data_IF_314766074948
#
_entry.id   IF_314766074948
#
_cell.length_a   1.000
_cell.length_b   1.000
_cell.length_c   1.000
_cell.angle_alpha   90.00
_cell.angle_beta   90.00
_cell.angle_gamma   90.00
#
_symmetry.space_group_name_H-M   'P 1'
#
loop_
_entity.id
_entity.type
_entity.pdbx_description
1 polymer ?
#
# COMPACT_ATOMS: atom_id res chain seq x y z
N UNK A 1 20.93 1.05 5.18
CA UNK A 1 19.81 0.85 5.55
C UNK A 1 18.69 1.55 5.35
N UNK A 2 17.52 0.47 4.73
CA UNK A 2 16.15 1.20 4.11
C UNK A 2 15.36 0.74 4.42
N UNK A 3 14.18 0.89 5.11
CA UNK A 3 12.88 0.40 5.68
C UNK A 3 11.73 0.09 4.68
N UNK A 4 11.57 -1.01 3.79
CA UNK A 4 10.63 -0.94 3.26
C UNK A 4 9.21 -1.96 4.18
N UNK A 5 7.89 -0.89 3.74
CA UNK A 5 6.30 -1.75 4.18
C UNK A 5 5.95 -1.50 3.03
N UNK A 6 4.83 -2.48 3.04
CA UNK A 6 3.86 -2.50 1.76
C UNK A 6 2.80 -3.08 2.96
N UNK A 7 1.77 -2.61 2.09
CA UNK A 7 0.02 -2.95 2.79
C UNK A 7 -0.74 -3.40 1.28
N UNK A 8 -1.16 -4.36 1.20
CA UNK A 8 -2.07 -4.74 0.25
C UNK A 8 -3.85 -4.55 0.79
N UNK A 9 -4.17 -4.25 -0.25
CA UNK A 9 -5.79 -3.65 -0.27
C UNK A 9 -6.72 -4.24 -0.97
N UNK A 10 -7.88 -4.44 -0.46
CA UNK A 10 -8.64 -5.18 -1.39
C UNK A 10 -9.88 -4.50 -1.50
N UNK A 11 -10.05 -3.98 -2.67
CA UNK A 11 -11.54 -3.49 -2.72
C UNK A 11 -12.85 -4.06 -2.90
N UNK A 12 -13.80 -4.35 -1.77
CA UNK A 12 -14.83 -5.03 -1.73
C UNK A 12 -16.25 -4.48 -1.89
N UNK A 13 -17.15 -5.30 -2.33
CA UNK A 13 -18.66 -3.93 -2.44
C UNK A 13 -19.18 -2.88 -1.16
N UNK A 14 -18.62 -3.33 -0.06
CA UNK A 14 -18.33 -2.64 1.30
C UNK A 14 -17.41 -1.99 1.32
N UNK A 15 -16.61 -1.66 0.68
CA UNK A 15 -15.52 -0.68 1.01
C UNK A 15 -13.40 -1.52 0.74
N UNK A 16 -12.53 -0.75 1.37
CA UNK A 16 -11.58 -1.02 1.08
C UNK A 16 -11.20 -1.67 2.23
N UNK A 17 -10.70 -2.86 2.53
CA UNK A 17 -10.34 -4.17 3.15
C UNK A 17 -8.80 -3.85 3.46
N UNK A 18 -8.47 -4.12 4.31
CA UNK A 18 -6.94 -4.14 4.33
C UNK A 18 -6.45 -5.50 4.25
N UNK A 19 -5.31 -5.98 3.46
CA UNK A 19 -5.16 -7.36 3.25
C UNK A 19 -3.30 -7.33 3.91
N UNK A 20 -2.74 -8.42 3.13
CA UNK A 20 -1.58 -8.69 3.59
C UNK A 20 -0.24 -7.43 4.07
N UNK A 21 0.17 -7.30 5.18
CA UNK A 21 1.10 -6.19 5.47
C UNK A 21 2.31 -6.73 5.31
N UNK A 22 3.26 -6.30 4.83
CA UNK A 22 4.91 -7.07 4.56
C UNK A 22 5.76 -5.70 5.03
N UNK A 23 6.73 -5.73 6.07
CA UNK A 23 7.37 -5.22 6.75
C UNK A 23 8.97 -5.58 6.98
N UNK A 24 10.00 -5.10 6.98
CA UNK A 24 11.21 -5.35 6.77
C UNK A 24 11.86 -6.33 7.94
N UNK A 25 10.80 -6.30 8.93
CA UNK A 25 10.94 -7.59 9.72
C UNK A 25 9.79 -8.51 9.92
N UNK A 26 9.07 -9.00 9.03
CA UNK A 26 8.23 -9.91 8.74
C UNK A 26 6.89 -9.84 7.72
N UNK A 27 6.10 -10.90 7.31
CA UNK A 27 5.23 -10.80 6.43
C UNK A 27 4.09 -10.92 7.27
N UNK A 28 2.93 -10.40 7.33
CA UNK A 28 1.73 -10.54 8.18
C UNK A 28 0.63 -10.88 6.87
N UNK A 29 0.07 -12.10 6.72
CA UNK A 29 -0.49 -12.38 5.34
C UNK A 29 -2.29 -12.31 6.24
N UNK A 30 -3.23 -12.14 5.59
CA UNK A 30 -4.23 -11.52 5.51
C UNK A 30 -5.25 -12.25 5.06
N UNK A 31 -6.32 -13.06 5.06
CA UNK A 31 -7.11 -13.66 4.25
C UNK A 31 -7.94 -12.43 3.34
N UNK A 32 -7.41 -12.97 1.42
CA UNK A 32 -8.13 -12.23 1.23
C UNK A 32 -9.63 -12.59 0.92
N UNK A 33 -10.38 -11.11 0.89
CA UNK A 33 -11.75 -11.57 0.83
C UNK A 33 -12.54 -12.30 -0.64
N UNK A 34 -12.94 -12.91 0.00
CA UNK A 34 -13.81 -13.74 -1.48
C UNK A 34 -14.32 -12.62 -2.42
N UNK A 35 -15.01 -11.68 -1.99
CA UNK A 35 -15.92 -10.66 -2.67
C UNK A 35 -14.57 -9.56 -3.29
N UNK A 36 -13.74 -9.29 -3.53
CA UNK A 36 -12.52 -8.46 -3.98
C UNK A 36 -12.98 -8.26 -5.25
N UNK A 37 -12.95 -7.11 -5.72
CA UNK A 37 -13.08 -6.55 -7.04
C UNK A 37 -12.01 -6.25 -7.52
N UNK A 38 -11.04 -5.44 -6.77
CA UNK A 38 -9.80 -4.60 -7.05
C UNK A 38 -8.68 -4.65 -6.03
N UNK A 39 -7.43 -5.55 -5.87
CA UNK A 39 -6.26 -5.45 -5.36
C UNK A 39 -5.31 -4.40 -5.80
N UNK A 40 -4.63 -3.43 -4.65
CA UNK A 40 -3.89 -2.59 -4.62
C UNK A 40 -2.66 -2.75 -3.69
N UNK A 41 -1.60 -2.74 -4.14
CA UNK A 41 -0.47 -2.47 -2.62
C UNK A 41 -0.06 -1.29 -2.87
N UNK A 42 0.21 -1.03 -1.50
CA UNK A 42 0.53 0.49 -1.30
C UNK A 42 2.25 0.17 -1.10
N UNK A 43 3.14 0.55 -1.04
CA UNK A 43 4.56 0.19 -0.78
C UNK A 43 5.01 1.65 -0.03
N UNK A 44 5.68 1.59 1.03
CA UNK A 44 6.77 3.14 1.27
C UNK A 44 7.85 2.43 1.59
N UNK A 45 8.51 3.25 1.35
CA UNK A 45 10.56 2.79 1.45
C UNK A 45 10.55 4.35 2.07
N UNK A 46 11.30 4.41 3.06
CA UNK A 46 12.67 4.81 4.10
C UNK A 46 13.56 4.81 4.28
N UNK A 47 13.66 5.82 3.04
CA UNK A 47 15.42 5.84 2.54
C UNK A 47 16.28 6.69 3.57
N UNK A 48 17.27 6.78 4.51
CA UNK A 48 17.91 7.65 5.41
C UNK A 48 18.79 8.34 4.18
N UNK A 49 18.81 9.80 4.47
CA UNK A 49 19.63 10.67 3.38
C UNK A 49 21.05 10.21 3.95
N UNK A 50 21.50 10.12 2.69
CA UNK A 50 23.66 10.61 3.27
C UNK A 50 23.77 11.63 3.90
N UNK A 51 23.31 12.38 4.19
CA UNK A 51 23.43 13.41 5.31
C UNK A 51 23.10 13.23 6.98
N UNK A 52 22.32 11.89 6.73
CA UNK A 52 21.71 10.98 8.42
C UNK A 52 22.57 10.30 8.62
N UNK A 53 23.20 9.89 7.87
CA UNK A 53 24.64 8.96 8.11
C UNK A 53 25.84 9.40 8.60
N UNK A 54 26.24 10.76 7.88
CA UNK A 54 27.42 11.49 7.94
C UNK A 54 26.85 12.14 9.30
N UNK A 55 26.93 12.33 9.77
CA UNK A 55 26.16 13.07 11.41
C UNK A 55 26.64 14.77 10.71
N UNK A 56 26.55 15.40 9.95
CA UNK A 56 26.55 16.40 9.49
C UNK A 56 25.21 17.28 9.00
N UNK A 57 24.63 17.81 9.79
CA UNK A 57 23.28 18.01 8.59
C UNK A 57 21.73 17.92 9.95
N UNK A 58 20.81 19.00 9.36
CA UNK A 58 19.91 17.60 10.36
C UNK A 58 19.50 16.36 9.10
N UNK A 59 19.05 15.40 9.76
CA UNK A 59 18.85 13.91 9.06
C UNK A 59 17.35 14.61 8.71
N UNK A 60 17.41 14.61 6.91
CA UNK A 60 16.38 14.14 6.24
C UNK A 60 15.84 12.85 6.05
N UNK A 61 14.66 12.55 5.45
CA UNK A 61 14.47 10.70 5.74
C UNK A 61 13.69 11.27 3.89
N UNK A 62 14.26 10.45 3.38
CA UNK A 62 13.56 10.08 1.63
C UNK A 62 12.67 9.05 2.14
N UNK A 63 11.32 9.66 2.06
CA UNK A 63 9.89 8.89 2.14
C UNK A 63 9.33 9.02 0.82
N UNK A 64 9.41 7.80 0.04
CA UNK A 64 8.64 7.39 -0.98
C UNK A 64 7.66 6.20 -0.79
N UNK A 65 6.26 6.59 -1.45
CA UNK A 65 5.32 6.03 -1.41
C UNK A 65 4.77 5.74 -2.96
N UNK A 66 4.22 4.36 -3.34
CA UNK A 66 3.61 3.86 -4.33
C UNK A 66 2.49 3.24 -4.09
N UNK A 67 1.58 3.18 -4.98
CA UNK A 67 0.50 2.01 -5.20
C UNK A 67 0.47 1.95 -6.62
N UNK A 68 0.52 0.67 -6.72
CA UNK A 68 0.51 -0.34 -7.67
C UNK A 68 -0.37 -1.63 -7.61
N UNK A 69 -1.19 -1.56 -8.65
CA UNK A 69 -2.84 -2.52 -8.93
C UNK A 69 -1.82 -3.56 -9.17
N UNK A 70 -2.53 -4.33 -8.27
CA UNK A 70 -1.61 -6.11 -8.47
C UNK A 70 -2.86 -7.35 -8.69
N UNK A 71 -4.01 -6.67 -8.77
CA UNK A 71 -4.94 -7.54 -9.47
C UNK A 71 -6.49 -6.63 -9.12
N UNK A 72 -6.97 -7.13 -10.39
CA UNK A 72 -8.51 -6.81 -11.19
C UNK A 72 -9.43 -7.10 -11.61
N UNK A 73 -10.79 -7.73 -10.97
CA UNK A 73 -11.90 -8.45 -11.69
C UNK A 73 -12.29 -7.71 -13.23
N UNK A 74 -12.71 -8.50 -14.14
CA UNK A 74 -13.05 -8.20 -15.30
C UNK A 74 -13.76 -7.24 -15.14
N UNK A 75 -14.96 -7.27 -14.20
CA UNK A 75 -15.73 -6.16 -14.26
C UNK A 75 -15.47 -5.16 -14.04
N UNK A 76 -15.36 -4.15 -15.01
CA UNK A 76 -14.76 -2.96 -15.09
C UNK A 76 -15.93 -1.79 -14.71
N UNK A 77 -17.06 -1.85 -14.93
CA UNK A 77 -18.07 -0.76 -14.41
C UNK A 77 -17.99 -1.10 -12.92
N UNK A 78 -18.00 -2.45 -12.37
CA UNK A 78 -18.17 -2.36 -10.77
C UNK A 78 -17.10 -1.60 -10.28
N UNK A 79 -15.87 -2.02 -10.75
CA UNK A 79 -14.48 -1.35 -10.10
C UNK A 79 -14.60 0.00 -10.05
N UNK A 80 -15.31 0.97 -11.21
CA UNK A 80 -15.37 2.38 -11.58
C UNK A 80 -16.49 2.36 -10.28
N UNK A 81 -17.53 2.34 -10.46
CA UNK A 81 -18.72 2.45 -9.41
C UNK A 81 -17.71 2.46 -8.06
N UNK A 82 -17.61 1.33 -7.64
CA UNK A 82 -17.18 1.03 -6.21
C UNK A 82 -15.31 2.55 -5.81
N UNK A 83 -14.68 2.47 -6.70
CA UNK A 83 -13.86 3.52 -6.98
C UNK A 83 -14.90 4.83 -6.72
N UNK A 84 -15.73 5.02 -7.63
CA UNK A 84 -16.07 6.63 -7.71
C UNK A 84 -16.72 6.62 -6.20
N UNK A 85 -17.26 5.66 -5.06
CA UNK A 85 -17.82 5.31 -4.34
C UNK A 85 -17.34 5.41 -2.99
N UNK A 86 -16.26 4.87 -3.08
CA UNK A 86 -15.52 4.85 -1.90
C UNK A 86 -13.84 5.14 -2.19
N UNK A 87 -13.54 5.88 -3.45
CA UNK A 87 -12.75 6.59 -3.96
C UNK A 87 -11.63 5.31 -4.10
N UNK A 88 -10.33 6.34 -4.07
CA UNK A 88 -8.85 5.72 -4.03
C UNK A 88 -8.26 4.69 -3.06
N UNK A 89 -7.25 3.73 -3.52
CA UNK A 89 -6.77 2.87 -2.57
C UNK A 89 -6.11 4.23 -1.32
N UNK A 90 -6.22 3.35 -0.22
CA UNK A 90 -5.60 4.65 0.73
C UNK A 90 -4.73 3.89 1.36
N UNK A 91 -4.03 5.06 1.11
CA UNK A 91 -2.26 5.27 1.41
C UNK A 91 -2.30 5.62 3.42
N UNK A 92 -2.47 4.90 3.57
CA UNK A 92 -2.48 4.61 5.30
C UNK A 92 -2.00 3.34 5.73
N UNK A 93 -0.41 2.98 6.22
CA UNK A 93 -0.23 2.19 7.12
C UNK A 93 -0.27 1.87 8.51
#
# INVERSE_FOLDING_TARGET
MSSKESREWHLTANGWVAGTLQHDSGRNPISLPDNKVLTCIYKETIVPDAMALSGYGEPDFNLSSDVSVIWRCSDHQLISELLDQFGSCPKRI
#
